data_IF_711910777306
#
_entry.id   IF_711910777306
#
_cell.length_a   1.000
_cell.length_b   1.000
_cell.length_c   1.000
_cell.angle_alpha   90.00
_cell.angle_beta   90.00
_cell.angle_gamma   90.00
#
_symmetry.space_group_name_H-M   'P 1'
#
loop_
_entity.id
_entity.type
_entity.pdbx_description
1 polymer ?
#
# COMPACT_ATOMS: atom_id res chain seq x y z
N UNK A 1 -10.87 -57.76 8.98
CA UNK A 1 -9.94 -57.09 9.85
C UNK A 1 -9.50 -56.35 8.54
N UNK A 2 -9.54 -55.11 8.20
CA UNK A 2 -9.10 -54.51 6.92
C UNK A 2 -7.74 -53.35 7.18
N UNK A 3 -6.89 -53.21 6.37
CA UNK A 3 -5.47 -52.22 6.59
C UNK A 3 -5.89 -50.82 5.72
N UNK A 4 -4.95 -49.75 6.10
CA UNK A 4 -4.93 -48.59 5.52
C UNK A 4 -3.92 -47.98 5.11
N UNK A 5 -3.30 -48.19 4.08
CA UNK A 5 -1.78 -47.91 3.23
C UNK A 5 -2.09 -46.70 2.89
N UNK A 6 -0.86 -46.08 2.15
CA UNK A 6 -0.56 -45.15 1.02
C UNK A 6 0.43 -45.23 -0.08
N UNK A 7 0.67 -44.28 -0.78
CA UNK A 7 1.38 -44.87 -1.81
C UNK A 7 2.34 -43.20 -1.63
N UNK A 8 3.02 -42.82 -0.26
CA UNK A 8 3.99 -42.33 0.31
C UNK A 8 4.37 -43.15 1.57
N UNK A 9 4.29 -44.45 1.49
CA UNK A 9 5.10 -45.01 2.06
C UNK A 9 4.95 -44.35 4.19
N UNK A 10 3.68 -44.19 4.39
CA UNK A 10 3.10 -44.03 6.32
C UNK A 10 3.07 -45.44 6.57
N UNK A 11 3.29 -46.02 7.61
CA UNK A 11 3.06 -46.93 8.43
C UNK A 11 1.49 -47.89 8.22
N UNK A 12 0.89 -48.69 7.89
CA UNK A 12 0.23 -49.39 7.92
C UNK A 12 -0.80 -49.43 8.78
N UNK A 13 -1.87 -49.07 8.78
CA UNK A 13 -2.64 -49.41 10.25
C UNK A 13 -3.41 -50.11 9.64
N UNK A 14 -3.69 -51.85 10.80
CA UNK A 14 -4.38 -52.69 10.59
C UNK A 14 -5.24 -53.10 11.45
N UNK A 15 -5.44 -54.31 11.62
CA UNK A 15 -6.80 -54.76 12.63
C UNK A 15 -8.37 -54.23 12.11
N UNK A 16 -8.37 -52.90 11.43
CA UNK A 16 -9.58 -52.20 12.16
C UNK A 16 -10.83 -52.65 11.37
N UNK A 17 -11.64 -52.55 12.29
CA UNK A 17 -13.22 -52.38 12.22
C UNK A 17 -13.76 -51.53 11.43
N UNK A 18 -15.23 -51.05 11.42
CA UNK A 18 -15.45 -49.87 10.66
C UNK A 18 -16.05 -48.84 11.28
N UNK A 19 -15.65 -47.83 11.06
CA UNK A 19 -15.17 -46.64 11.99
C UNK A 19 -14.16 -45.59 11.04
N UNK A 20 -14.12 -44.25 12.02
CA UNK A 20 -13.35 -43.25 11.34
C UNK A 20 -12.05 -43.24 11.99
N UNK A 21 -11.13 -43.52 10.99
CA UNK A 21 -9.50 -43.26 11.52
C UNK A 21 -9.23 -42.18 11.06
N UNK A 22 -7.99 -41.55 11.71
CA UNK A 22 -6.66 -40.42 11.54
C UNK A 22 -5.82 -41.37 11.10
N UNK A 23 -5.50 -40.57 9.87
CA UNK A 23 -4.38 -41.41 8.55
C UNK A 23 -3.08 -40.24 8.19
N UNK A 24 -1.81 -40.13 8.35
CA UNK A 24 -0.81 -39.08 8.42
C UNK A 24 -0.52 -38.90 9.01
N UNK A 25 0.43 -37.61 9.62
CA UNK A 25 0.00 -36.64 8.35
C UNK A 25 1.25 -36.96 7.50
N UNK A 26 0.72 -35.67 6.07
CA UNK A 26 1.42 -35.48 4.62
C UNK A 26 1.42 -34.16 4.32
N UNK A 27 2.93 -34.05 3.30
CA UNK A 27 3.50 -33.13 3.38
C UNK A 27 2.47 -31.74 2.60
N UNK A 28 2.63 -30.68 2.30
CA UNK A 28 1.56 -30.10 1.67
C UNK A 28 1.34 -30.12 0.33
N UNK A 29 0.83 -30.18 -0.81
CA UNK A 29 0.70 -30.60 -1.32
C UNK A 29 0.46 -31.90 -2.50
N UNK A 30 1.00 -32.87 -1.22
CA UNK A 30 1.33 -34.08 -1.34
C UNK A 30 0.28 -34.44 -2.08
N UNK A 31 -0.05 -35.45 -3.46
CA UNK A 31 -0.61 -36.28 -3.60
C UNK A 31 -1.14 -37.83 -2.86
N UNK A 32 -1.87 -37.99 -2.32
CA UNK A 32 -2.06 -39.13 -1.31
C UNK A 32 -3.21 -39.59 -1.96
N UNK A 33 -2.97 -41.02 -2.08
CA UNK A 33 -3.84 -42.27 -2.78
C UNK A 33 -4.16 -42.97 -1.30
N UNK A 34 -4.74 -43.61 -0.91
CA UNK A 34 -5.42 -43.99 0.51
C UNK A 34 -5.74 -45.38 -0.40
N UNK A 35 -5.46 -46.57 0.79
CA UNK A 35 -5.81 -47.88 -0.02
C UNK A 35 -6.17 -48.88 0.99
N UNK A 36 -7.52 -49.17 1.17
CA UNK A 36 -8.37 -50.24 1.96
C UNK A 36 -7.81 -51.41 1.49
N UNK A 37 -7.21 -52.59 2.16
CA UNK A 37 -6.99 -53.55 1.75
C UNK A 37 -7.24 -54.61 2.88
N UNK A 38 -7.82 -55.92 2.76
CA UNK A 38 -8.50 -56.77 3.82
C UNK A 38 -7.07 -58.27 3.43
N UNK A 39 -6.01 -58.14 4.12
CA UNK A 39 -5.03 -59.30 4.32
C UNK A 39 -5.58 -61.09 4.35
N UNK A 40 -6.74 -61.34 4.49
CA UNK A 40 -7.55 -62.19 4.24
C UNK A 40 -8.21 -62.68 3.62
N UNK A 41 -8.35 -61.75 2.18
CA UNK A 41 -9.18 -62.08 1.43
C UNK A 41 -8.54 -61.84 0.15
N UNK A 42 -7.92 -62.52 -0.80
CA UNK A 42 -7.41 -62.23 -1.70
C UNK A 42 -7.78 -61.25 -3.15
N UNK A 43 -7.40 -60.69 -3.25
CA UNK A 43 -7.74 -58.97 -4.35
C UNK A 43 -8.55 -58.20 -3.77
N UNK A 44 -9.44 -57.91 -2.37
CA UNK A 44 -10.15 -57.50 -1.98
C UNK A 44 -9.29 -55.87 -1.18
N UNK A 45 -8.93 -55.25 -2.14
CA UNK A 45 -8.58 -53.97 -2.48
C UNK A 45 -9.79 -52.99 -2.80
N UNK A 46 -9.68 -51.90 -1.80
CA UNK A 46 -9.96 -50.29 -2.52
C UNK A 46 -8.79 -49.32 -2.54
N UNK A 47 -8.85 -48.14 -3.95
CA UNK A 47 -8.33 -47.08 -3.56
C UNK A 47 -9.25 -46.12 -4.16
N UNK A 48 -8.79 -45.02 -3.43
CA UNK A 48 -9.32 -43.81 -3.40
C UNK A 48 -8.01 -42.62 -4.02
N UNK A 49 -8.31 -42.07 -5.13
CA UNK A 49 -7.54 -41.22 -5.88
C UNK A 49 -6.63 -40.60 -5.17
N UNK A 50 -5.90 -39.54 -5.42
CA UNK A 50 -4.92 -38.83 -4.53
C UNK A 50 -5.64 -37.52 -4.72
N UNK A 51 -5.66 -37.87 -3.26
CA UNK A 51 -6.30 -36.48 -2.22
C UNK A 51 -4.80 -35.42 -2.36
N UNK A 52 -5.12 -34.60 -2.63
CA UNK A 52 -4.48 -33.38 -2.70
C UNK A 52 -4.64 -32.77 -0.82
N UNK A 53 -3.61 -32.57 -0.22
CA UNK A 53 -3.91 -31.67 0.74
C UNK A 53 -3.19 -30.48 0.87
N UNK A 54 -4.19 -29.19 0.59
CA UNK A 54 -3.89 -27.76 0.84
C UNK A 54 -3.92 -27.28 2.07
N UNK A 55 -2.59 -27.41 2.40
CA UNK A 55 -2.40 -26.91 3.93
C UNK A 55 -1.89 -25.69 3.60
N UNK A 56 -1.75 -24.79 2.89
CA UNK A 56 -1.82 -23.60 2.98
C UNK A 56 -2.22 -22.76 4.23
N UNK A 57 -1.63 -22.29 5.43
CA UNK A 57 -1.95 -21.32 5.89
C UNK A 57 -2.85 -20.16 5.83
N UNK A 58 -4.27 -19.99 6.15
CA UNK A 58 -4.77 -19.17 6.39
C UNK A 58 -3.86 -18.05 5.96
N UNK A 59 -3.93 -16.90 5.43
CA UNK A 59 -3.38 -15.30 5.78
C UNK A 59 -3.34 -14.88 6.57
N UNK A 60 -2.65 -14.36 7.69
CA UNK A 60 -3.48 -13.39 8.83
C UNK A 60 -4.15 -12.52 8.26
N UNK A 61 -3.59 -11.43 7.30
CA UNK A 61 -4.62 -10.69 6.82
C UNK A 61 -6.16 -11.17 5.70
N UNK A 62 -6.48 -12.39 5.44
CA UNK A 62 -7.18 -13.36 4.76
C UNK A 62 -8.39 -12.09 4.93
N UNK A 63 -8.78 -11.81 5.75
CA UNK A 63 -10.46 -11.47 6.47
C UNK A 63 -9.99 -9.62 6.16
N UNK A 64 -11.09 -8.66 5.83
CA UNK A 64 -10.78 -7.68 6.05
C UNK A 64 -10.69 -7.05 7.52
N UNK A 65 -11.47 -7.33 8.33
CA UNK A 65 -11.02 -7.26 9.98
C UNK A 65 -10.12 -7.60 10.36
N UNK A 66 -9.03 -8.08 9.97
CA UNK A 66 -7.15 -8.40 9.97
C UNK A 66 -6.54 -8.07 9.09
N UNK A 67 -6.91 -6.61 8.48
CA UNK A 67 -6.29 -6.01 7.33
C UNK A 67 -5.18 -5.79 8.10
N UNK A 68 -3.98 -6.60 7.24
CA UNK A 68 -2.45 -5.60 7.76
C UNK A 68 -2.24 -3.81 7.20
N UNK A 69 -1.27 -3.45 8.24
CA UNK A 69 -1.33 -1.89 8.30
C UNK A 69 -0.17 -1.55 7.03
N UNK A 70 -0.81 -0.46 5.72
CA UNK A 70 0.47 -0.43 5.17
C UNK A 70 0.46 1.15 5.22
N UNK A 71 1.92 1.62 5.83
CA UNK A 71 2.38 2.85 5.90
C UNK A 71 3.19 3.54 4.94
N UNK A 72 2.93 4.95 4.65
CA UNK A 72 4.04 5.77 3.55
C UNK A 72 5.46 5.04 4.09
N UNK A 73 5.87 5.09 3.04
CA UNK A 73 7.70 4.31 3.11
C UNK A 73 7.90 3.15 3.27
N UNK A 74 7.05 2.52 3.21
CA UNK A 74 6.99 0.87 3.37
C UNK A 74 7.09 -0.04 2.36
N UNK A 75 7.89 -1.25 2.22
CA UNK A 75 8.36 -2.19 1.35
C UNK A 75 7.89 -3.42 1.59
N UNK A 76 6.94 -4.24 1.31
CA UNK A 76 6.37 -5.49 1.93
C UNK A 76 6.31 -6.38 1.48
N UNK A 77 6.68 -7.96 1.51
CA UNK A 77 6.67 -8.63 0.79
C UNK A 77 5.32 -9.37 1.94
N UNK A 78 4.30 -9.77 0.85
CA UNK A 78 3.23 -10.49 1.38
C UNK A 78 2.99 -11.45 0.56
N UNK A 79 1.66 -12.78 0.35
CA UNK A 79 1.51 -13.74 -0.35
C UNK A 79 -0.27 -13.65 -0.27
N UNK A 80 -1.25 -14.12 -1.12
CA UNK A 80 -2.19 -14.83 -1.37
C UNK A 80 -2.27 -16.15 -1.46
N UNK A 81 -1.21 -16.85 -1.37
CA UNK A 81 -1.09 -18.14 -1.00
C UNK A 81 -1.92 -18.79 0.09
N UNK A 82 -2.66 -19.25 -0.08
CA UNK A 82 -3.93 -19.45 0.88
C UNK A 82 -5.08 -18.68 1.64
N UNK A 83 -4.94 -17.62 0.58
CA UNK A 83 -6.52 -16.75 1.12
C UNK A 83 -7.70 -17.40 0.47
N UNK A 84 -8.68 -17.31 1.33
CA UNK A 84 -10.02 -17.63 0.98
C UNK A 84 -11.32 -16.74 0.96
N UNK A 85 -10.38 -15.17 1.19
CA UNK A 85 -11.42 -14.33 1.43
C UNK A 85 -11.94 -13.68 -0.16
N UNK A 86 -12.90 -13.65 -0.56
CA UNK A 86 -13.93 -13.56 -1.73
C UNK A 86 -14.25 -12.33 -1.28
N UNK A 87 -14.45 -11.46 -0.05
CA UNK A 87 -15.40 -10.67 0.24
C UNK A 87 -15.45 -9.03 -0.36
N UNK A 88 -15.37 -8.81 -1.33
CA UNK A 88 -15.62 -8.23 -2.84
C UNK A 88 -16.95 -7.35 -3.06
N UNK A 89 -17.52 -6.87 -2.08
CA UNK A 89 -19.09 -6.15 -2.44
C UNK A 89 -19.14 -4.95 -0.65
N UNK A 90 -18.76 -3.69 -1.84
CA UNK A 90 -19.93 -2.57 -2.03
C UNK A 90 -18.98 -1.74 -2.58
N UNK A 91 -19.09 -1.65 -4.07
CA UNK A 91 -19.00 -0.65 -4.93
C UNK A 91 -17.92 -1.14 -6.12
N UNK A 92 -16.70 -1.46 -5.60
CA UNK A 92 -15.76 -2.07 -6.87
C UNK A 92 -16.61 -3.56 -7.32
N UNK A 93 -16.72 -3.72 -8.53
CA UNK A 93 -16.87 -5.05 -9.19
C UNK A 93 -15.98 -6.46 -8.43
N UNK A 94 -16.57 -7.22 -7.98
CA UNK A 94 -16.05 -8.70 -8.26
C UNK A 94 -15.01 -8.55 -8.67
N UNK A 95 -13.76 -9.27 -7.93
CA UNK A 95 -12.67 -9.83 -8.38
C UNK A 95 -13.00 -11.08 -9.09
N UNK A 96 -11.86 -11.75 -10.03
CA UNK A 96 -11.83 -12.94 -10.33
C UNK A 96 -10.48 -12.96 -9.35
N UNK A 97 -10.72 -13.90 -8.29
CA UNK A 97 -9.79 -14.79 -7.18
C UNK A 97 -10.03 -14.08 -5.55
N UNK A 98 -9.13 -15.00 -4.89
CA UNK A 98 -9.44 -14.81 -3.23
C UNK A 98 -7.87 -14.31 -3.32
N UNK A 99 -7.60 -13.67 -2.08
CA UNK A 99 -6.66 -11.98 -2.06
C UNK A 99 -6.99 -11.84 -0.61
N UNK A 100 -5.79 -10.92 0.22
CA UNK A 100 -5.48 -10.62 0.97
C UNK A 100 -5.91 -8.80 1.50
N UNK A 101 -6.21 -8.59 2.48
CA UNK A 101 -6.30 -7.14 3.02
C UNK A 101 -5.09 -6.15 3.32
N UNK A 102 -4.69 -5.29 3.17
CA UNK A 102 -4.39 -4.00 3.85
C UNK A 102 -5.18 -2.67 4.13
N UNK A 103 -4.66 -1.87 5.35
CA UNK A 103 -5.30 -0.93 5.71
C UNK A 103 -4.53 0.58 5.68
N UNK A 104 -4.47 1.36 5.05
CA UNK A 104 -4.00 2.44 4.76
C UNK A 104 -4.67 3.67 5.68
N UNK A 105 -4.19 4.86 6.24
CA UNK A 105 -4.72 5.66 7.02
C UNK A 105 -4.03 6.56 5.91
N UNK A 106 -5.21 7.63 5.69
CA UNK A 106 -5.14 8.82 4.66
C UNK A 106 -3.86 9.67 5.56
N UNK A 107 -2.71 10.72 4.98
CA UNK A 107 -2.34 11.63 5.13
C UNK A 107 -2.09 13.10 4.62
N UNK A 108 -3.89 12.60 3.82
CA UNK A 108 -3.82 14.40 3.31
C UNK A 108 -2.74 13.98 2.03
N UNK A 109 -2.34 13.82 1.71
CA UNK A 109 -0.80 13.55 0.40
C UNK A 109 -1.43 12.77 -0.50
N UNK A 110 -1.09 12.79 -1.69
CA UNK A 110 -0.99 11.85 -2.77
C UNK A 110 -0.40 10.35 -2.20
N UNK A 111 -1.01 9.66 -2.13
CA UNK A 111 -0.36 7.80 -2.05
C UNK A 111 -0.10 7.41 -3.42
N UNK A 112 0.57 6.78 -3.26
CA UNK A 112 0.98 5.29 -4.35
C UNK A 112 0.86 4.06 -4.19
N UNK A 113 0.56 3.02 -3.83
CA UNK A 113 0.80 1.51 -4.09
C UNK A 113 0.80 0.96 -4.97
N UNK A 114 2.18 0.42 -5.56
CA UNK A 114 2.46 -0.30 -6.20
C UNK A 114 3.02 -1.59 -6.37
N UNK A 115 2.68 -2.62 -7.17
CA UNK A 115 3.67 -3.85 -7.14
C UNK A 115 4.69 -4.33 -8.37
N UNK A 116 4.75 -2.52 -8.62
CA UNK A 116 6.16 -2.67 -10.28
C UNK A 116 7.20 -3.23 -9.51
N UNK A 117 7.78 -3.24 -8.33
CA UNK A 117 8.81 -4.01 -8.00
C UNK A 117 8.92 -5.83 -8.36
N UNK A 118 7.76 -5.91 -7.94
CA UNK A 118 7.43 -7.36 -8.61
C UNK A 118 8.54 -7.96 -9.63
N UNK A 119 9.09 -9.26 -9.49
CA UNK A 119 9.61 -9.58 -10.39
C UNK A 119 9.05 -11.57 -10.60
N UNK A 120 8.83 -11.72 -12.06
CA UNK A 120 7.60 -12.56 -12.71
C UNK A 120 6.36 -11.99 -12.71
N UNK A 121 5.89 -12.08 -13.95
CA UNK A 121 4.20 -11.62 -14.89
C UNK A 121 3.34 -12.27 -14.52
N UNK A 122 3.49 -11.58 -12.87
CA UNK A 122 2.26 -12.02 -12.21
C UNK A 122 1.12 -11.00 -12.38
N UNK A 123 -0.31 -11.69 -13.01
CA UNK A 123 -1.43 -11.22 -12.92
C UNK A 123 -2.02 -10.47 -11.74
N UNK A 124 -1.58 -9.40 -11.10
CA UNK A 124 -2.02 -8.65 -9.72
C UNK A 124 -3.19 -8.20 -9.65
N UNK A 125 -3.83 -7.95 -9.22
CA UNK A 125 -5.29 -6.91 -9.50
C UNK A 125 -4.95 -6.31 -7.62
N UNK A 126 -5.12 -4.68 -8.36
CA UNK A 126 -5.54 -4.26 -6.67
C UNK A 126 -6.39 -3.80 -6.86
N UNK A 127 -7.31 -3.35 -5.89
CA UNK A 127 -9.14 -2.65 -5.59
C UNK A 127 -8.58 -1.52 -4.33
N UNK A 128 -9.04 -0.48 -4.43
CA UNK A 128 -8.78 0.53 -3.25
C UNK A 128 -10.25 0.92 -2.85
N UNK A 129 -10.50 0.47 -1.31
CA UNK A 129 -11.98 1.15 -1.13
C UNK A 129 -11.42 2.02 0.05
N UNK A 130 -12.56 3.25 -0.08
CA UNK A 130 -12.56 4.35 0.68
C UNK A 130 -13.99 3.38 2.45
N UNK A 131 -13.24 3.77 3.39
CA UNK A 131 -13.89 3.26 4.59
C UNK A 131 -13.37 2.26 5.27
N UNK A 132 -14.04 1.59 6.14
CA UNK A 132 -14.00 0.43 7.37
C UNK A 132 -14.32 -0.57 6.55
N UNK A 133 -14.52 -1.69 7.16
CA UNK A 133 -14.89 -3.01 6.82
C UNK A 133 -16.09 -2.92 7.00
N UNK A 134 -16.81 -2.45 7.82
CA UNK A 134 -18.52 -2.43 7.86
C UNK A 134 -18.91 -1.27 6.95
N UNK A 135 -18.79 -0.16 6.27
CA UNK A 135 -18.79 0.87 5.34
C UNK A 135 -17.59 0.85 4.71
N UNK A 136 -17.54 0.26 3.19
CA UNK A 136 -16.60 0.46 2.64
C UNK A 136 -17.32 0.95 1.07
N UNK A 137 -16.46 1.85 0.47
CA UNK A 137 -16.97 2.49 -0.84
C UNK A 137 -15.87 2.14 -1.67
N UNK A 138 -15.80 2.06 -3.19
CA UNK A 138 -15.23 1.66 -4.11
C UNK A 138 -14.35 2.90 -3.96
N UNK A 139 -13.39 3.36 -4.28
CA UNK A 139 -12.30 4.43 -4.42
C UNK A 139 -11.66 4.11 -6.10
N UNK A 140 -10.66 3.29 -6.17
CA UNK A 140 -10.20 2.87 -7.11
C UNK A 140 -10.70 1.40 -7.67
N UNK A 141 -11.37 1.00 -9.01
CA UNK A 141 -10.95 -0.56 -9.39
C UNK A 141 -10.37 -0.73 -10.45
N UNK A 142 -9.80 -2.36 -10.13
CA UNK A 142 -8.39 -3.02 -10.54
C UNK A 142 -8.57 -2.42 -12.10
N UNK A 143 -9.03 -2.23 -12.81
CA UNK A 143 -9.04 -2.19 -14.48
C UNK A 143 -8.82 -0.43 -14.37
N UNK A 144 -8.86 0.39 -13.52
CA UNK A 144 -7.97 1.66 -13.43
C UNK A 144 -7.10 1.80 -13.02
N UNK A 145 -6.16 0.68 -12.47
CA UNK A 145 -4.93 0.62 -12.32
C UNK A 145 -3.90 0.89 -13.35
N UNK A 146 -3.03 2.07 -12.82
CA UNK A 146 -1.84 1.65 -14.34
C UNK A 146 -0.79 0.78 -14.08
N UNK A 147 -0.57 -0.22 -15.32
CA UNK A 147 -0.06 -0.79 -15.67
C UNK A 147 1.25 -0.92 -15.43
N UNK A 148 2.40 -1.67 -15.50
CA UNK A 148 3.63 -1.71 -15.08
C UNK A 148 4.10 -1.94 -16.10
N UNK A 149 5.09 -1.84 -16.50
CA UNK A 149 6.13 -2.16 -17.98
C UNK A 149 6.37 -3.98 -17.86
N UNK A 150 6.56 -4.24 -16.49
CA UNK A 150 6.37 -5.98 -16.04
C UNK A 150 5.30 -6.63 -16.07
N UNK A 151 3.96 -6.21 -16.51
CA UNK A 151 2.71 -6.42 -16.40
C UNK A 151 2.08 -6.67 -15.48
N UNK A 152 2.91 -5.96 -14.02
CA UNK A 152 1.67 -5.62 -12.29
C UNK A 152 1.15 -4.38 -12.67
N UNK A 153 0.60 -3.84 -11.43
CA UNK A 153 -0.20 -2.77 -11.19
C UNK A 153 0.18 -2.06 -10.30
N UNK A 154 -0.23 -0.69 -10.53
CA UNK A 154 0.13 0.57 -9.48
C UNK A 154 -1.20 1.63 -9.66
N UNK A 155 -1.74 1.86 -7.98
CA UNK A 155 -2.85 2.93 -7.96
C UNK A 155 -2.12 4.36 -7.11
N UNK A 156 -2.52 5.22 -7.75
CA UNK A 156 -2.02 6.31 -7.27
C UNK A 156 -3.72 7.29 -6.73
N UNK A 157 -3.59 7.53 -5.59
CA UNK A 157 -4.92 8.31 -5.01
C UNK A 157 -4.37 9.62 -4.23
N UNK A 158 -5.42 10.50 -4.40
CA UNK A 158 -5.02 11.54 -3.61
C UNK A 158 -6.22 11.23 -1.69
N UNK A 159 -5.48 10.89 -0.81
CA UNK A 159 -5.80 10.83 0.25
C UNK A 159 -6.84 11.81 1.30
N UNK A 160 -7.13 11.36 2.24
CA UNK A 160 -8.00 12.71 2.89
C UNK A 160 -7.32 12.12 4.10
N UNK A 161 -7.19 12.98 5.26
CA UNK A 161 -6.24 12.88 6.37
C UNK A 161 -7.30 12.12 7.39
N UNK A 162 -6.55 11.20 8.41
CA UNK A 162 -6.65 10.36 9.15
C UNK A 162 -8.60 9.70 8.61
N UNK A 163 -8.21 9.42 7.12
CA UNK A 163 -9.55 8.75 6.57
C UNK A 163 -8.75 7.07 6.12
N UNK A 164 -9.81 6.36 6.89
CA UNK A 164 -9.23 4.94 6.50
C UNK A 164 -9.47 4.62 5.20
N UNK A 165 -8.72 3.55 4.52
CA UNK A 165 -8.64 3.48 3.11
C UNK A 165 -8.58 1.62 3.44
N UNK A 166 -9.12 0.74 2.54
CA UNK A 166 -8.66 -0.50 2.32
C UNK A 166 -8.40 -1.17 0.88
N UNK A 167 -7.16 -1.68 1.22
CA UNK A 167 -6.53 -1.93 0.28
C UNK A 167 -6.30 -3.90 -0.27
N UNK A 168 -7.19 -4.29 -1.18
CA UNK A 168 -7.64 -5.63 -1.34
C UNK A 168 -6.74 -5.65 -2.71
N UNK A 169 -5.78 -6.84 -2.42
CA UNK A 169 -4.58 -7.79 -3.56
C UNK A 169 -5.04 -9.20 -3.11
N UNK A 170 -5.20 -9.28 -4.95
CA UNK A 170 -5.86 -10.35 -5.44
C UNK A 170 -5.19 -10.82 -6.74
N UNK A 171 -5.30 -12.16 -7.25
CA UNK A 171 -4.62 -12.27 -8.74
C UNK A 171 -5.91 -12.97 -9.71
N UNK A 172 -5.33 -12.48 -10.73
CA UNK A 172 -6.72 -12.85 -12.18
C UNK A 172 -7.08 -14.93 -12.42
N UNK A 173 -5.88 -15.48 -11.80
CA UNK A 173 -5.80 -16.94 -12.19
C UNK A 173 -5.84 -18.04 -10.75
N UNK A 174 -6.37 -17.01 -9.77
CA UNK A 174 -6.69 -17.99 -8.41
C UNK A 174 -5.29 -18.80 -7.85
N UNK A 175 -4.53 -18.57 -8.58
CA UNK A 175 -2.82 -19.29 -7.94
C UNK A 175 -2.65 -18.22 -7.37
N UNK A 176 -2.90 -18.83 -6.14
CA UNK A 176 -1.91 -17.40 -4.67
C UNK A 176 -0.82 -17.69 -4.78
N UNK A 177 0.21 -16.56 -4.59
CA UNK A 177 1.79 -16.31 -4.88
C UNK A 177 2.50 -15.30 -4.18
N UNK A 178 3.52 -15.51 -3.55
CA UNK A 178 4.34 -13.97 -3.00
C UNK A 178 3.87 -13.00 -3.95
N UNK A 179 4.10 -11.44 -3.51
CA UNK A 179 4.03 -10.30 -4.17
C UNK A 179 4.79 -9.29 -3.16
N UNK A 180 5.23 -8.23 -3.87
CA UNK A 180 5.68 -6.88 -2.96
C UNK A 180 4.76 -5.76 -3.26
N UNK A 181 4.62 -5.41 -2.32
CA UNK A 181 3.96 -4.19 -2.23
C UNK A 181 4.91 -2.81 -1.80
N UNK A 182 5.23 -1.84 -2.66
CA UNK A 182 5.47 -0.17 -2.29
C UNK A 182 4.21 0.19 -2.20
N UNK A 183 4.61 1.01 -0.88
CA UNK A 183 3.64 2.09 -0.27
C UNK A 183 4.28 3.77 -0.30
N UNK A 184 4.66 4.31 -1.09
CA UNK A 184 5.09 5.89 -1.55
C UNK A 184 4.04 6.64 -0.85
N UNK A 185 4.64 7.87 -0.24
CA UNK A 185 3.37 9.43 -0.25
C UNK A 185 4.83 10.10 -0.73
N UNK A 186 4.13 10.93 -1.92
CA UNK A 186 4.84 12.05 -2.05
C UNK A 186 3.89 13.03 -1.31
N UNK A 187 5.00 13.71 -0.95
CA UNK A 187 4.91 14.62 0.34
C UNK A 187 4.01 15.66 -0.89
N UNK A 188 2.51 15.22 -0.72
CA UNK A 188 1.44 16.45 -1.43
C UNK A 188 1.98 17.69 -2.17
N UNK A 189 2.95 17.98 -1.39
CA UNK A 189 3.38 19.34 -1.44
C UNK A 189 4.53 19.88 -1.75
N UNK A 190 4.69 21.29 -2.03
CA UNK A 190 5.62 21.94 -2.61
C UNK A 190 6.74 22.48 -1.43
N UNK A 191 8.07 21.67 -1.96
CA UNK A 191 9.68 22.35 -0.96
C UNK A 191 9.97 23.52 -1.29
N UNK A 192 9.98 24.23 -0.07
CA UNK A 192 10.60 25.26 0.06
C UNK A 192 12.19 25.48 0.75
N UNK A 193 13.24 25.90 0.20
CA UNK A 193 14.18 25.83 0.49
C UNK A 193 14.26 27.44 2.07
N UNK A 194 15.24 26.88 2.65
CA UNK A 194 15.83 28.38 3.43
C UNK A 194 16.17 29.56 3.26
N UNK A 195 15.76 30.72 3.02
CA UNK A 195 15.70 31.72 2.62
C UNK A 195 17.41 32.32 2.58
N UNK A 196 18.35 32.57 1.40
CA UNK A 196 19.61 32.24 1.90
C UNK A 196 20.41 33.48 0.33
N UNK A 197 20.76 34.11 0.42
CA UNK A 197 21.68 34.34 1.50
C UNK A 197 20.36 34.65 2.63
N UNK A 198 20.96 34.85 4.02
CA UNK A 198 20.47 35.88 5.31
C UNK A 198 20.50 36.79 4.81
N UNK A 199 19.26 37.55 4.53
CA UNK A 199 19.48 38.75 4.26
C UNK A 199 20.19 40.20 4.66
N UNK A 200 21.85 40.36 4.62
CA UNK A 200 22.32 40.86 5.05
C UNK A 200 22.12 42.50 4.27
N UNK A 201 22.06 42.42 3.06
CA UNK A 201 21.39 43.47 2.42
C UNK A 201 19.84 43.91 2.09
N UNK A 202 18.95 43.04 2.65
CA UNK A 202 17.55 43.03 2.03
C UNK A 202 17.38 42.83 0.98
N UNK A 203 18.01 41.57 0.57
CA UNK A 203 18.14 41.03 -0.65
C UNK A 203 18.19 39.53 -0.03
N UNK A 204 16.85 38.95 -0.37
CA UNK A 204 17.01 37.06 -0.30
C UNK A 204 16.71 35.86 -1.69
N UNK A 205 17.02 34.62 -1.55
CA UNK A 205 16.36 34.03 -3.02
C UNK A 205 15.88 32.89 -1.73
N UNK A 206 14.70 32.33 -2.32
CA UNK A 206 14.79 30.80 -1.56
C UNK A 206 14.16 30.22 -3.42
N UNK A 207 14.42 28.79 -3.42
CA UNK A 207 14.14 27.44 -4.17
C UNK A 207 12.77 27.34 -4.01
N UNK A 208 11.93 26.60 -4.61
CA UNK A 208 10.83 26.10 -4.48
C UNK A 208 10.59 24.53 -5.51
N UNK A 209 10.19 23.92 -5.27
CA UNK A 209 9.70 22.96 -5.82
C UNK A 209 8.45 22.66 -5.86
N UNK A 210 7.40 23.24 -6.92
CA UNK A 210 6.43 22.55 -6.75
C UNK A 210 5.51 21.00 -7.63
N UNK A 211 5.33 20.59 -6.51
CA UNK A 211 4.44 18.87 -7.10
C UNK A 211 3.45 19.20 -8.10
N UNK A 212 2.73 20.40 -8.31
CA UNK A 212 1.53 20.72 -9.44
C UNK A 212 1.69 22.55 -9.54
N UNK A 213 0.97 22.46 -10.24
CA UNK A 213 0.69 24.18 -10.44
C UNK A 213 -0.32 25.19 -10.01
N UNK A 214 0.48 25.63 -9.16
CA UNK A 214 -0.40 26.53 -7.78
C UNK A 214 -0.07 28.17 -7.50
N UNK A 215 -1.01 28.50 -6.85
CA UNK A 215 -0.81 29.94 -6.35
C UNK A 215 0.40 29.81 -5.27
N UNK A 216 1.36 30.69 -4.93
CA UNK A 216 1.69 30.66 -3.35
C UNK A 216 1.56 32.35 -3.10
N UNK A 217 0.98 32.36 -1.55
CA UNK A 217 0.87 33.62 -1.06
C UNK A 217 1.92 33.64 -0.04
N UNK A 218 2.67 34.89 0.30
CA UNK A 218 3.81 35.43 0.92
C UNK A 218 3.33 36.28 2.00
N UNK A 219 3.77 36.53 2.63
CA UNK A 219 3.70 37.65 3.72
C UNK A 219 5.12 38.12 4.34
N UNK A 220 5.47 38.93 4.57
CA UNK A 220 6.96 39.50 5.66
C UNK A 220 6.77 40.44 6.64
N UNK A 221 6.62 40.02 8.07
CA UNK A 221 6.19 41.06 9.04
C UNK A 221 7.39 41.02 9.91
N UNK A 222 7.77 42.16 10.55
CA UNK A 222 8.82 42.58 11.35
C UNK A 222 8.24 42.17 13.07
N UNK A 223 9.50 42.34 13.90
CA UNK A 223 9.41 41.69 15.11
C UNK A 223 8.20 42.31 16.20
N UNK A 224 7.80 43.26 15.34
CA UNK A 224 6.15 43.54 16.30
C UNK A 224 4.95 42.75 15.66
N UNK A 225 5.26 42.13 14.72
CA UNK A 225 4.22 41.60 13.92
C UNK A 225 3.36 42.35 12.50
N UNK A 226 3.76 43.54 12.86
CA UNK A 226 3.19 44.28 11.58
C UNK A 226 3.73 44.01 10.33
N UNK A 227 2.85 43.93 9.06
CA UNK A 227 3.02 43.72 7.80
C UNK A 227 3.98 44.73 6.85
N UNK A 228 5.31 44.11 6.19
CA UNK A 228 6.46 44.52 5.63
C UNK A 228 6.35 44.76 3.98
N UNK A 229 6.11 43.20 3.63
CA UNK A 229 5.57 42.84 2.22
C UNK A 229 4.67 41.56 2.10
N UNK A 230 4.75 41.88 1.01
CA UNK A 230 3.48 40.55 0.83
C UNK A 230 3.27 40.07 -0.56
N UNK A 231 2.75 38.89 -0.96
CA UNK A 231 2.71 38.83 -2.35
C UNK A 231 2.32 37.59 -2.67
N UNK A 232 1.64 37.23 -3.97
CA UNK A 232 1.11 36.16 -4.77
C UNK A 232 1.23 35.95 -5.95
N UNK A 233 2.22 34.77 -6.59
CA UNK A 233 2.91 34.26 -7.35
C UNK A 233 2.14 33.09 -8.09
N UNK A 234 1.48 32.38 -9.16
CA UNK A 234 1.37 31.20 -9.90
C UNK A 234 2.49 30.85 -10.00
N UNK A 235 2.85 29.74 -9.39
CA UNK A 235 3.80 28.77 -9.88
C UNK A 235 3.37 27.04 -10.72
N UNK A 236 4.44 26.99 -11.77
CA UNK A 236 4.17 26.03 -12.61
C UNK A 236 4.84 24.43 -11.93
N UNK A 237 4.12 23.93 -12.10
CA UNK A 237 5.07 22.04 -11.43
C UNK A 237 6.43 22.46 -12.30
N UNK A 238 7.44 21.89 -11.34
CA UNK A 238 8.73 21.68 -11.29
C UNK A 238 9.80 23.34 -10.30
N UNK A 239 10.84 23.28 -10.44
CA UNK A 239 11.13 24.29 -9.68
C UNK A 239 11.56 25.77 -10.12
N UNK A 240 11.52 27.00 -8.79
CA UNK A 240 11.41 27.63 -9.49
C UNK A 240 12.33 28.87 -8.43
N UNK A 241 12.86 29.18 -8.78
CA UNK A 241 13.89 30.15 -7.90
C UNK A 241 13.50 31.70 -7.57
N UNK A 242 12.75 32.34 -5.79
CA UNK A 242 11.73 33.23 -6.49
C UNK A 242 12.89 34.67 -5.08
N UNK A 243 12.84 35.53 -5.97
CA UNK A 243 13.77 37.12 -4.84
C UNK A 243 12.93 37.58 -4.56
N UNK A 244 12.59 38.46 -2.96
CA UNK A 244 12.07 38.77 -2.14
C UNK A 244 12.95 40.29 -1.64
N UNK A 245 12.65 41.40 -2.36
CA UNK A 245 13.38 42.33 -1.87
C UNK A 245 12.78 42.85 -0.29
N UNK A 246 13.56 43.12 0.24
CA UNK A 246 13.48 43.69 1.44
C UNK A 246 14.87 44.98 2.07
N UNK A 247 14.59 45.66 0.60
CA UNK A 247 16.48 46.88 0.56
C UNK A 247 15.42 47.66 1.94
N UNK A 248 14.40 48.32 1.33
CA UNK A 248 13.57 49.63 2.01
C UNK A 248 13.43 49.12 3.19
N UNK A 249 13.07 47.83 4.21
CA UNK A 249 12.92 47.39 5.16
C UNK A 249 14.16 47.77 6.21
N UNK A 250 13.67 48.24 7.30
CA UNK A 250 14.22 48.79 8.86
C UNK A 250 15.53 47.46 8.55
N UNK A 251 16.40 47.87 9.81
CA UNK A 251 17.42 46.75 10.48
C UNK A 251 16.50 45.84 11.55
N UNK A 252 16.89 44.55 11.62
CA UNK A 252 16.03 43.62 12.30
C UNK A 252 15.54 42.76 12.25
N UNK A 253 14.91 41.99 13.24
CA UNK A 253 14.38 40.57 12.58
C UNK A 253 13.11 40.30 12.11
N UNK A 254 12.87 39.48 11.02
CA UNK A 254 11.49 39.71 10.41
C UNK A 254 11.05 38.52 10.49
N UNK A 255 9.89 37.94 9.53
CA UNK A 255 9.59 36.70 9.64
C UNK A 255 8.94 36.46 8.56
N UNK A 256 9.35 35.18 7.47
CA UNK A 256 8.67 35.15 6.14
C UNK A 256 7.49 33.93 6.65
N UNK A 257 6.45 33.89 5.87
CA UNK A 257 5.50 33.06 5.75
C UNK A 257 5.13 32.89 4.48
N UNK A 258 5.48 31.27 3.78
CA UNK A 258 4.43 31.33 2.53
C UNK A 258 3.40 30.35 2.67
N UNK A 259 2.37 30.51 1.93
CA UNK A 259 1.07 29.76 2.19
C UNK A 259 0.64 29.60 0.77
N UNK A 260 0.92 27.88 0.23
CA UNK A 260 0.84 27.22 -1.21
C UNK A 260 -0.75 27.14 -1.11
N UNK A 261 -1.57 27.28 -2.14
CA UNK A 261 -3.25 26.59 -2.36
C UNK A 261 -3.21 25.43 -2.47
N UNK A 262 -2.26 24.53 -2.12
CA UNK A 262 -2.45 23.10 -1.52
C UNK A 262 -2.76 22.86 -0.46
N UNK A 263 -2.52 24.12 0.91
CA UNK A 263 -2.40 23.87 2.35
C UNK A 263 -0.97 24.13 2.57
N UNK A 264 0.01 24.13 2.16
CA UNK A 264 1.40 23.56 2.48
C UNK A 264 1.64 25.20 3.49
N UNK A 265 2.35 25.55 4.36
CA UNK A 265 2.79 26.80 5.23
C UNK A 265 4.32 26.39 5.01
N UNK A 266 5.38 27.31 5.21
CA UNK A 266 6.13 27.77 5.12
C UNK A 266 6.68 28.56 6.28
N UNK A 267 7.78 28.63 7.11
CA UNK A 267 8.23 29.79 7.69
C UNK A 267 9.09 29.71 8.34
N UNK A 268 10.06 30.94 7.73
CA UNK A 268 11.38 31.11 8.32
C UNK A 268 11.80 32.54 8.10
N UNK A 269 12.77 32.65 9.81
CA UNK A 269 13.16 34.08 10.35
C UNK A 269 14.17 34.50 9.22
N UNK A 270 14.38 35.58 9.12
CA UNK A 270 15.03 36.66 8.49
C UNK A 270 15.73 38.14 8.91
N UNK A 271 17.39 38.15 9.23
CA UNK A 271 17.69 39.12 9.87
C UNK A 271 18.43 40.20 8.47
N UNK A 272 17.56 41.69 8.94
CA UNK A 272 18.19 42.45 7.98
C UNK A 272 19.47 42.99 8.61
N UNK A 273 20.55 43.05 8.25
CA UNK A 273 21.55 44.13 8.80
C UNK A 273 21.39 45.45 8.61
N UNK A 274 22.29 45.83 9.70
CA UNK A 274 22.51 47.91 9.72
C UNK A 274 23.37 47.66 8.27
N UNK A 275 22.98 48.58 7.24
CA UNK A 275 23.96 49.07 6.26
C UNK A 275 25.33 49.92 6.69
#
# INVERSE_FOLDING_TARGET
>A
DYGITDNLGQVTLSGLSPGAYTFGAYPNNAQVGVFLVDPNIFGCFQSYGPVTTNCDTTQANDLCQDAEVLSCGMQLVGSTRGATSQDIGNGCEKLPGAGVWYRIIGTGETMTVSTCSQTGADSLMLSLYKGDCGDRRCAIHYWENTLCANGNREITFKSAPGTPYLLYVSHLEGRGQAFTLDMSCAPGGSRMSAPYPNPSTGLFEMDITCQTSQFMTWEVVNGQGQLVAQGRKWLLEGFHLETIDLREADHGMYLLRCLMDTGEQFTHKLFVMPR
#
